data_IF_193978792665
#
_entry.id   IF_193978792665
#
_cell.length_a   1.000
_cell.length_b   1.000
_cell.length_c   1.000
_cell.angle_alpha   90.00
_cell.angle_beta   90.00
_cell.angle_gamma   90.00
#
_symmetry.space_group_name_H-M   'P 1'
#
loop_
_entity.id
_entity.type
_entity.pdbx_description
1 polymer ?
#
# COMPACT_ATOMS: atom_id res chain seq x y z
N UNK A 1 11.14 12.28 -0.23
CA UNK A 1 10.20 12.97 -0.53
C UNK A 1 9.52 11.41 -0.54
N UNK A 2 10.14 10.14 -1.19
CA UNK A 2 8.95 8.91 -1.66
C UNK A 2 8.11 8.42 -0.40
N UNK A 3 8.97 8.17 1.13
CA UNK A 3 8.53 7.77 2.16
C UNK A 3 7.07 7.63 2.47
N UNK A 4 6.37 8.46 2.36
CA UNK A 4 4.75 9.33 2.10
C UNK A 4 4.55 8.14 0.99
N UNK A 5 4.86 8.21 -0.30
CA UNK A 5 4.42 7.43 -1.51
C UNK A 5 4.42 5.85 -1.24
N UNK A 6 5.40 5.40 -0.61
CA UNK A 6 5.48 4.37 -0.36
C UNK A 6 5.25 3.39 0.57
N UNK A 7 4.42 4.69 2.15
CA UNK A 7 3.48 3.86 2.68
C UNK A 7 1.96 3.74 2.17
N UNK A 8 1.86 4.75 1.08
CA UNK A 8 0.52 4.08 0.56
C UNK A 8 0.19 3.36 -0.33
N UNK A 9 1.49 3.42 -1.06
CA UNK A 9 1.59 2.04 -1.95
C UNK A 9 1.82 1.02 -1.40
N UNK A 10 2.61 0.70 -0.23
CA UNK A 10 2.16 -0.77 0.69
C UNK A 10 1.07 -0.52 0.66
N UNK A 11 0.29 0.16 1.38
CA UNK A 11 -1.16 -0.07 1.97
C UNK A 11 -1.76 -0.86 0.80
N UNK A 12 -1.60 0.12 -0.60
CA UNK A 12 -2.52 -0.62 -1.35
C UNK A 12 -1.85 -2.27 -1.48
N UNK A 13 -0.46 -3.14 -1.75
CA UNK A 13 -0.31 -3.81 -1.87
C UNK A 13 -0.63 -4.91 -0.84
N UNK A 14 -1.12 -4.50 0.38
CA UNK A 14 -1.53 -5.10 1.62
C UNK A 14 -3.15 -5.41 0.97
N UNK A 15 -3.86 -4.78 0.94
CA UNK A 15 -4.97 -5.02 -0.25
C UNK A 15 -5.28 -5.37 -0.76
N UNK A 16 -3.96 -5.59 -2.30
CA UNK A 16 -4.16 -6.35 -3.37
C UNK A 16 -3.50 -7.70 -2.72
N UNK A 17 -2.72 -7.73 -2.33
CA UNK A 17 -1.95 -9.32 -1.77
C UNK A 17 -3.18 -10.27 -0.61
N UNK A 18 -4.23 -9.49 0.11
CA UNK A 18 -5.17 -10.11 0.66
C UNK A 18 -6.15 -10.57 -0.35
N UNK A 19 -6.26 -9.42 -0.95
CA UNK A 19 -7.38 -10.23 -2.01
C UNK A 19 -6.72 -11.42 -3.23
N UNK A 20 -5.30 -11.37 -3.66
CA UNK A 20 -4.77 -12.67 -4.46
C UNK A 20 -4.90 -13.82 -3.73
N UNK A 21 -4.40 -13.68 -2.57
CA UNK A 21 -4.40 -14.68 -1.58
C UNK A 21 -5.71 -14.94 -1.22
N UNK A 22 -6.88 -14.65 -1.57
CA UNK A 22 -8.09 -15.11 -1.12
C UNK A 22 -8.81 -14.70 0.26
N UNK A 23 -7.82 -13.78 0.81
CA UNK A 23 -7.48 -13.99 2.26
C UNK A 23 -8.81 -12.98 3.31
N UNK A 24 -9.45 -12.46 3.96
CA UNK A 24 -9.71 -11.86 4.49
C UNK A 24 -8.99 -10.33 4.43
N UNK A 25 -9.32 -8.97 4.28
CA UNK A 25 -9.28 -7.61 3.93
C UNK A 25 -8.25 -7.30 5.62
N UNK A 26 -7.02 -6.92 5.31
CA UNK A 26 -6.24 -6.89 6.17
C UNK A 26 -6.70 -5.61 7.48
N UNK A 27 -6.93 -6.22 9.17
CA UNK A 27 -7.23 -5.16 9.76
C UNK A 27 -5.85 -4.01 10.19
N UNK A 28 -6.54 -3.18 10.51
CA UNK A 28 -5.92 -1.91 11.26
C UNK A 28 -4.81 -2.11 11.52
N UNK A 29 -4.64 -3.03 12.46
CA UNK A 29 -3.52 -3.24 13.46
C UNK A 29 -2.08 -4.18 12.52
N UNK A 30 -2.84 -4.74 11.51
CA UNK A 30 -1.77 -5.38 10.67
C UNK A 30 -1.24 -4.74 9.77
N UNK A 31 -2.35 -3.46 9.15
CA UNK A 31 -1.47 -2.93 8.24
C UNK A 31 0.03 -1.64 9.13
N UNK A 32 -1.14 -0.84 10.22
CA UNK A 32 -0.10 -0.27 11.16
C UNK A 32 1.07 -1.18 11.28
N UNK A 33 1.36 -2.47 11.72
CA UNK A 33 2.01 -3.06 12.24
C UNK A 33 3.22 -3.88 10.95
N UNK A 34 2.69 -3.76 9.59
CA UNK A 34 3.65 -3.93 8.37
C UNK A 34 3.97 -2.74 8.02
N UNK A 35 3.39 -1.51 8.33
CA UNK A 35 4.09 -0.22 8.04
C UNK A 35 5.40 0.20 8.66
N UNK A 36 5.03 -0.24 9.82
CA UNK A 36 6.00 -0.14 11.41
C UNK A 36 7.49 -0.74 10.98
N UNK A 37 7.22 -2.52 10.23
CA UNK A 37 8.33 -3.13 9.94
C UNK A 37 8.89 -2.84 8.87
N UNK A 38 8.33 -1.98 7.58
CA UNK A 38 8.57 -1.37 6.46
C UNK A 38 9.89 -0.59 6.74
N UNK A 39 9.22 0.64 8.33
CA UNK A 39 9.74 1.86 8.36
C UNK A 39 11.45 1.45 9.26
N UNK A 40 11.16 0.09 10.55
CA UNK A 40 12.28 -0.11 10.65
C UNK A 40 13.46 -1.10 10.08
N UNK A 41 12.54 -1.62 9.02
CA UNK A 41 13.90 -2.17 7.56
C UNK A 41 14.54 -0.82 7.37
N UNK A 42 14.00 0.46 6.64
CA UNK A 42 14.33 1.41 6.12
C UNK A 42 15.61 1.70 7.27
N UNK A 43 15.49 1.80 8.44
CA UNK A 43 16.37 2.18 9.82
C UNK A 43 17.82 1.12 9.77
N UNK A 44 17.48 0.44 9.45
CA UNK A 44 17.95 -1.26 9.82
C UNK A 44 18.75 -0.91 8.12
N UNK A 45 18.39 -0.52 6.89
CA UNK A 45 19.10 -0.45 5.67
C UNK A 45 20.02 0.41 6.00
N UNK A 46 19.44 1.63 6.62
CA UNK A 46 20.22 3.08 6.53
C UNK A 46 21.47 2.81 7.41
N UNK A 47 21.50 2.29 9.19
CA UNK A 47 22.65 1.72 9.68
C UNK A 47 23.45 0.82 9.15
N UNK A 48 22.94 0.13 8.16
CA UNK A 48 24.00 -0.88 7.39
C UNK A 48 24.79 -0.28 6.06
N UNK A 49 24.27 0.97 6.02
CA UNK A 49 25.45 1.65 4.74
C UNK A 49 24.46 1.83 3.05
N UNK A 50 23.08 0.53 3.41
CA UNK A 50 22.88 0.81 1.67
C UNK A 50 21.86 1.73 1.60
N UNK A 51 21.72 2.46 2.78
CA UNK A 51 20.70 4.31 2.39
C UNK A 51 19.31 3.79 1.42
N UNK A 52 19.40 2.66 0.64
CA UNK A 52 17.73 2.72 0.18
C UNK A 52 16.86 2.42 0.75
N UNK A 53 15.66 3.08 0.57
CA UNK A 53 13.95 2.71 1.64
C UNK A 53 13.85 1.12 1.14
N UNK A 54 13.00 0.93 1.88
CA UNK A 54 12.71 -0.62 1.79
C UNK A 54 10.74 -0.12 1.54
N UNK A 55 10.25 -1.64 0.75
CA UNK A 55 8.88 -1.04 0.50
C UNK A 55 8.41 -2.32 0.05
N UNK A 56 7.03 -2.48 0.65
CA UNK A 56 6.77 -3.80 -0.43
C UNK A 56 6.88 -3.65 -1.93
N UNK A 57 6.56 -4.95 -2.21
CA UNK A 57 7.16 -5.18 -3.55
C UNK A 57 5.91 -5.39 -4.43
N UNK A 58 5.41 -4.65 -5.11
CA UNK A 58 4.00 -4.73 -6.36
C UNK A 58 4.23 -6.35 -7.02
N UNK A 59 5.59 -6.51 -7.24
CA UNK A 59 5.84 -7.43 -8.43
C UNK A 59 5.64 -8.92 -7.53
N UNK A 60 6.00 -9.14 -6.01
CA UNK A 60 5.46 -10.26 -5.73
C UNK A 60 3.52 -10.57 -5.21
N UNK A 61 3.40 -9.14 -5.20
CA UNK A 61 2.00 -9.17 -5.25
C UNK A 61 1.20 -10.07 -6.41
N UNK A 62 2.18 -9.68 -7.40
CA UNK A 62 1.71 -10.02 -8.98
C UNK A 62 2.05 -11.21 -9.43
N UNK A 63 3.16 -11.59 -8.64
CA UNK A 63 3.67 -13.34 -8.83
C UNK A 63 2.72 -14.13 -8.16
N UNK A 64 2.11 -13.87 -6.76
CA UNK A 64 1.04 -14.44 -6.03
C UNK A 64 -0.01 -14.62 -6.82
N UNK A 65 -0.95 -13.27 -7.37
CA UNK A 65 -1.53 -13.53 -8.43
C UNK A 65 -1.88 -14.64 -9.30
N UNK A 66 -0.58 -14.98 -10.42
CA UNK A 66 -0.15 -16.06 -11.13
C UNK A 66 -0.12 -17.27 -10.62
N UNK A 67 0.60 -17.72 -9.47
CA UNK A 67 1.14 -18.52 -8.84
C UNK A 67 0.41 -19.33 -8.10
N UNK A 68 -0.51 -18.25 -7.80
CA UNK A 68 -2.11 -18.77 -6.22
C UNK A 68 -0.90 -19.13 -5.25
N UNK A 69 -0.24 -19.29 -4.71
CA UNK A 69 0.82 -19.09 -3.61
C UNK A 69 0.89 -17.97 -2.70
N UNK A 70 -0.23 -17.81 -2.19
CA UNK A 70 0.09 -17.17 -0.74
C UNK A 70 0.34 -17.41 0.76
N UNK A 71 1.31 -18.49 0.41
CA UNK A 71 2.34 -19.27 1.86
C UNK A 71 2.97 -18.06 2.54
N UNK A 72 3.02 -18.04 3.80
CA UNK A 72 3.91 -17.12 4.64
C UNK A 72 5.67 -18.06 4.42
N UNK A 73 5.34 -19.41 4.44
CA UNK A 73 6.81 -19.59 4.04
C UNK A 73 7.54 -19.55 3.27
N UNK A 74 6.92 -19.49 2.18
CA UNK A 74 7.93 -19.14 0.68
C UNK A 74 8.21 -17.94 0.81
N UNK A 75 7.96 -16.73 1.23
CA UNK A 75 8.33 -15.21 1.33
C UNK A 75 9.48 -15.80 2.49
N UNK A 76 9.40 -16.57 3.65
CA UNK A 76 10.30 -16.56 4.79
C UNK A 76 11.98 -17.02 3.76
N UNK A 77 11.50 -18.27 3.36
CA UNK A 77 12.18 -18.90 3.00
C UNK A 77 12.69 -18.39 1.85
N UNK A 78 12.35 -17.33 0.90
CA UNK A 78 12.85 -16.80 -0.08
C UNK A 78 13.60 -15.84 0.37
N UNK A 79 13.12 -14.79 1.65
CA UNK A 79 14.25 -14.09 2.42
C UNK A 79 15.56 -14.80 2.68
N UNK A 80 15.35 -16.14 3.28
CA UNK A 80 16.53 -16.87 3.90
C UNK A 80 17.12 -17.11 2.54
N UNK A 81 17.02 -17.07 1.90
CA UNK A 81 17.64 -17.40 0.39
C UNK A 81 18.15 -16.52 0.07
N UNK A 82 18.01 -15.33 0.13
CA UNK A 82 18.27 -14.16 -0.32
C UNK A 82 20.01 -13.72 0.61
N UNK A 83 19.05 -13.53 1.94
CA UNK A 83 20.30 -13.19 3.11
C UNK A 83 21.70 -14.14 3.01
N UNK A 84 21.65 -15.50 2.63
CA UNK A 84 22.51 -16.51 2.50
C UNK A 84 23.32 -15.79 0.39
N UNK A 85 22.62 -16.08 -0.36
CA UNK A 85 22.97 -15.28 -1.77
C UNK A 85 23.66 -14.32 -1.51
N UNK A 86 23.39 -13.42 -0.45
CA UNK A 86 24.16 -12.36 -0.68
C UNK A 86 25.08 -12.02 0.33
N UNK A 87 25.43 -13.65 1.00
CA UNK A 87 26.92 -13.54 1.63
C UNK A 87 28.15 -14.05 0.63
N UNK A 88 27.96 -14.63 -0.64
CA UNK A 88 28.64 -14.89 -1.29
C UNK A 88 28.92 -13.99 -2.57
N UNK A 89 29.43 -13.21 -2.17
CA UNK A 89 30.15 -12.05 -3.42
C UNK A 89 30.52 -12.42 -4.74
N UNK A 90 30.61 -14.20 -4.90
CA UNK A 90 30.58 -14.68 -6.42
C UNK A 90 29.42 -14.33 -7.24
N UNK A 91 28.34 -14.69 -6.57
CA UNK A 91 26.79 -14.69 -7.22
C UNK A 91 26.08 -13.02 -7.58
N UNK A 92 26.66 -12.10 -6.91
CA UNK A 92 26.88 -10.28 -6.71
C UNK A 92 27.88 -10.12 -8.10
N UNK A 93 28.66 -10.95 -8.00
CA UNK A 93 29.70 -10.84 -9.49
C UNK A 93 28.88 -10.93 -10.50
N UNK A 94 28.55 -12.19 -10.91
CA UNK A 94 27.59 -12.80 -11.88
C UNK A 94 26.34 -12.11 -12.18
N UNK A 95 25.85 -11.10 -11.05
CA UNK A 95 24.77 -9.92 -11.42
C UNK A 95 25.00 -8.96 -12.39
N UNK A 96 26.54 -8.50 -11.75
CA UNK A 96 27.28 -7.43 -12.29
C UNK A 96 27.35 -7.60 -14.01
N UNK A 97 27.69 -8.66 -14.57
CA UNK A 97 27.77 -8.93 -15.35
C UNK A 97 26.50 -9.02 -16.69
N UNK A 98 25.31 -9.12 -16.27
CA UNK A 98 24.42 -9.01 -17.03
C UNK A 98 24.18 -7.48 -18.14
N UNK A 99 23.73 -7.85 -19.17
CA UNK A 99 23.95 -6.58 -19.86
C UNK A 99 22.77 -5.59 -19.52
N UNK A 100 22.88 -4.27 -19.74
CA UNK A 100 22.08 -2.96 -19.58
C UNK A 100 21.24 -3.16 -19.86
N UNK A 101 20.50 -3.84 -21.41
CA UNK A 101 19.04 -3.68 -22.06
C UNK A 101 18.39 -5.15 -21.53
N UNK A 102 19.01 -5.90 -20.92
CA UNK A 102 18.29 -6.80 -20.48
C UNK A 102 18.02 -6.43 -19.16
N UNK A 103 18.37 -5.57 -18.00
CA UNK A 103 18.26 -5.18 -16.94
C UNK A 103 16.58 -4.14 -17.68
N UNK A 104 16.57 -3.21 -18.30
CA UNK A 104 15.64 -2.51 -19.01
C UNK A 104 14.73 -3.14 -19.20
N UNK A 105 14.82 -4.47 -20.00
CA UNK A 105 13.53 -5.03 -20.22
C UNK A 105 12.78 -5.76 -18.87
N UNK A 106 13.49 -5.92 -17.72
CA UNK A 106 13.26 -6.19 -16.84
C UNK A 106 12.22 -4.94 -15.94
N UNK A 107 13.03 -4.12 -15.82
CA UNK A 107 12.48 -2.61 -15.33
C UNK A 107 10.89 -2.27 -15.94
N UNK A 108 10.66 -2.60 -17.70
CA UNK A 108 9.44 -2.38 -18.22
C UNK A 108 8.61 -3.31 -17.58
N UNK A 109 8.44 -4.33 -17.74
CA UNK A 109 7.91 -5.43 -16.92
C UNK A 109 7.76 -4.81 -15.40
N UNK A 110 8.44 -4.84 -14.79
CA UNK A 110 8.49 -4.03 -13.38
C UNK A 110 7.44 -2.80 -13.26
N UNK A 111 7.54 -1.88 -13.65
CA UNK A 111 7.33 -0.74 -13.71
C UNK A 111 5.60 -1.06 -14.95
N UNK A 112 5.64 -1.57 -15.12
CA UNK A 112 4.06 -2.06 -15.99
C UNK A 112 3.34 -2.93 -14.94
N UNK A 113 3.34 -3.85 -14.09
CA UNK A 113 3.27 -4.06 -13.14
C UNK A 113 2.73 -3.35 -11.65
N UNK A 114 3.54 -2.43 -11.26
CA UNK A 114 3.54 -1.42 -10.06
C UNK A 114 2.25 -0.74 -10.78
N UNK A 115 2.61 -0.12 -12.26
CA UNK A 115 1.36 0.70 -12.56
C UNK A 115 -0.08 0.10 -12.71
N UNK A 116 -0.20 -1.57 -12.82
CA UNK A 116 -1.25 -1.80 -12.86
C UNK A 116 -1.87 -2.05 -11.17
N UNK A 117 -1.12 -2.57 -10.66
CA UNK A 117 -1.43 -2.73 -8.89
C UNK A 117 -1.61 -1.21 -9.05
N UNK A 118 -1.10 -0.39 -8.75
CA UNK A 118 -1.09 1.06 -8.43
C UNK A 118 -2.88 1.78 -8.73
N UNK A 119 -3.37 1.33 -10.07
CA UNK A 119 -4.88 1.57 -10.80
C UNK A 119 -5.74 0.73 -9.65
N UNK A 120 -4.58 -0.66 -9.71
CA UNK A 120 -6.38 -1.50 -8.61
C UNK A 120 -7.62 -1.34 -8.45
N UNK A 121 -7.30 0.18 -7.22
CA UNK A 121 -7.87 0.84 -6.39
C UNK A 121 -9.05 1.31 -7.36
N UNK A 122 -8.78 1.86 -8.11
CA UNK A 122 -9.70 2.50 -8.76
C UNK A 122 -10.52 1.91 -9.78
N UNK A 123 -11.13 0.48 -9.45
CA UNK A 123 -12.44 -0.91 -9.59
C UNK A 123 -13.38 -0.34 -8.60
N UNK A 124 -13.02 0.36 -7.42
CA UNK A 124 -13.92 0.84 -6.25
C UNK A 124 -14.98 1.83 -6.56
N UNK A 125 -14.12 2.52 -7.42
CA UNK A 125 -14.68 4.06 -7.80
C UNK A 125 -15.37 4.14 -9.14
N UNK A 126 -16.70 5.05 -8.57
CA UNK A 126 -17.29 4.98 -9.88
C UNK A 126 -16.46 5.82 -11.15
N UNK A 127 -16.53 4.77 -12.63
CA UNK A 127 -15.84 5.49 -13.46
C UNK A 127 -16.92 6.25 -14.56
N UNK A 128 -18.11 6.00 -14.56
CA UNK A 128 -19.16 6.44 -15.07
C UNK A 128 -19.02 8.09 -15.02
N UNK A 129 -19.02 8.60 -13.27
CA UNK A 129 -18.87 10.00 -12.92
C UNK A 129 -17.49 10.86 -13.86
N UNK A 130 -18.22 12.13 -14.55
CA UNK A 130 -17.44 12.67 -15.63
C UNK A 130 -16.63 13.49 -13.95
N UNK A 131 -16.65 13.77 -13.30
CA UNK A 131 -16.15 14.00 -11.84
C UNK A 131 -14.70 13.24 -11.46
N UNK A 132 -14.45 12.17 -11.77
CA UNK A 132 -13.66 11.00 -11.54
C UNK A 132 -13.05 10.96 -12.24
N UNK A 133 -13.25 11.09 -13.71
CA UNK A 133 -12.59 10.57 -15.05
C UNK A 133 -11.83 12.25 -14.71
N UNK A 134 -12.27 13.08 -14.27
CA UNK A 134 -11.05 14.20 -14.53
C UNK A 134 -10.10 14.61 -13.31
N UNK A 135 -10.72 13.75 -12.67
CA UNK A 135 -9.40 13.76 -11.30
C UNK A 135 -8.21 12.76 -11.41
N UNK A 136 -8.36 11.76 -12.28
CA UNK A 136 -7.77 10.79 -12.59
C UNK A 136 -7.04 11.28 -13.52
N UNK A 137 -7.32 11.62 -14.88
CA UNK A 137 -6.84 12.15 -15.92
C UNK A 137 -5.90 13.36 -15.90
N UNK A 138 -6.60 13.90 -14.71
CA UNK A 138 -5.86 15.57 -15.21
C UNK A 138 -4.82 15.17 -13.53
N UNK A 139 -4.81 14.53 -12.67
CA UNK A 139 -3.41 14.11 -12.02
C UNK A 139 -2.50 12.99 -12.47
N UNK A 140 -3.37 12.39 -13.57
CA UNK A 140 -2.15 11.41 -13.94
C UNK A 140 -1.64 12.78 -14.88
N UNK A 141 -2.26 13.18 -15.74
CA UNK A 141 -1.16 14.17 -16.78
C UNK A 141 -0.53 14.89 -16.41
N UNK A 142 -0.84 15.72 -15.41
CA UNK A 142 -0.14 16.58 -14.85
C UNK A 142 0.73 16.45 -14.15
N UNK A 143 0.84 15.35 -13.01
CA UNK A 143 1.98 14.37 -12.92
C UNK A 143 3.15 13.74 -13.74
N UNK A 144 2.57 13.90 -14.82
CA UNK A 144 4.25 13.04 -15.66
C UNK A 144 4.34 14.91 -16.56
N UNK A 145 3.65 15.40 -16.99
CA UNK A 145 3.88 16.56 -17.68
C UNK A 145 4.52 18.06 -17.14
N UNK A 146 4.56 18.23 -15.84
CA UNK A 146 4.80 19.35 -14.99
C UNK A 146 6.58 19.01 -15.12
N UNK A 147 7.01 17.52 -14.55
CA UNK A 147 8.56 16.70 -14.09
C UNK A 147 9.05 17.89 -15.19
N UNK A 148 8.58 16.98 -16.34
CA UNK A 148 9.20 16.81 -17.96
C UNK A 148 9.20 18.30 -18.09
N UNK A 149 8.08 19.86 -18.25
CA UNK A 149 8.78 20.49 -17.82
C UNK A 149 9.73 21.26 -17.33
N UNK A 150 9.56 21.28 -16.09
CA UNK A 150 10.61 21.50 -15.23
C UNK A 150 11.99 20.98 -15.53
N UNK A 151 12.41 19.50 -16.02
CA UNK A 151 13.47 19.35 -16.44
C UNK A 151 14.10 19.91 -17.82
N UNK A 152 13.33 19.92 -18.88
CA UNK A 152 13.30 20.77 -20.13
C UNK A 152 13.41 22.56 -20.14
N UNK A 153 13.53 23.19 -18.56
CA UNK A 153 13.63 24.67 -18.45
C UNK A 153 14.22 24.44 -17.04
N UNK A 154 15.60 24.52 -17.01
CA UNK A 154 16.03 24.68 -15.59
C UNK A 154 16.60 25.80 -15.24
N UNK A 155 15.68 26.45 -14.24
CA UNK A 155 15.67 28.02 -13.80
C UNK A 155 14.85 29.03 -14.26
N UNK A 156 13.18 28.01 -14.45
CA UNK A 156 11.68 28.69 -14.88
C UNK A 156 11.48 29.49 -13.21
N UNK A 157 11.89 28.67 -12.23
CA UNK A 157 11.73 29.27 -11.24
C UNK A 157 12.55 29.89 -10.68
N UNK A 158 12.41 31.70 -10.48
CA UNK A 158 13.19 32.55 -9.91
C UNK A 158 12.32 33.48 -9.07
N UNK A 159 12.60 32.70 -7.70
CA UNK A 159 11.92 33.32 -6.57
C UNK A 159 12.89 34.66 -5.99
N UNK A 160 13.87 34.53 -6.06
CA UNK A 160 14.79 34.96 -5.63
C UNK A 160 15.46 34.98 -4.68
N UNK A 161 15.04 33.82 -4.03
CA UNK A 161 15.61 32.84 -3.05
C UNK A 161 16.05 31.42 -3.53
N UNK A 162 17.49 31.33 -3.30
CA UNK A 162 18.04 30.10 -4.14
C UNK A 162 17.53 28.84 -3.36
N UNK A 163 17.12 28.91 -1.85
CA UNK A 163 17.07 27.72 -0.99
C UNK A 163 14.90 27.06 -1.51
N UNK A 164 14.30 28.17 -1.90
CA UNK A 164 13.22 28.59 -2.00
C UNK A 164 13.17 27.80 -3.66
N UNK A 165 13.44 28.31 -4.34
CA UNK A 165 13.47 28.13 -6.37
C UNK A 165 14.49 26.29 -5.85
N UNK A 166 15.10 25.89 -5.04
CA UNK A 166 15.33 24.35 -5.01
C UNK A 166 14.72 23.61 -4.46
N UNK A 167 13.94 24.22 -3.54
CA UNK A 167 12.38 23.18 -2.70
C UNK A 167 11.58 23.15 -3.62
N UNK A 168 11.16 24.41 -4.25
CA UNK A 168 10.12 23.80 -5.27
C UNK A 168 11.09 23.34 -6.41
N UNK A 169 12.00 23.45 -7.18
CA UNK A 169 12.11 22.46 -8.09
C UNK A 169 12.15 21.03 -7.84
N UNK A 170 12.46 20.59 -6.57
CA UNK A 170 12.44 19.13 -5.99
C UNK A 170 10.97 18.96 -5.64
N UNK A 171 10.07 19.36 -5.57
CA UNK A 171 8.57 19.10 -4.85
C UNK A 171 8.01 19.08 -6.56
N UNK A 172 8.11 19.86 -7.79
CA UNK A 172 7.68 20.36 -8.44
C UNK A 172 8.22 19.21 -10.17
N UNK A 173 9.48 18.45 -9.08
CA UNK A 173 10.16 17.24 -10.25
C UNK A 173 9.86 16.07 -9.81
N UNK A 174 8.88 16.19 -8.98
CA UNK A 174 8.96 15.15 -8.00
C UNK A 174 7.20 14.44 -9.00
N UNK A 175 6.94 13.84 -9.54
CA UNK A 175 5.52 13.79 -10.42
C UNK A 175 4.79 12.45 -9.53
N UNK A 176 5.47 11.79 -8.97
CA UNK A 176 4.31 10.90 -7.63
C UNK A 176 3.62 11.61 -7.02
N UNK A 177 4.31 12.89 -6.22
CA UNK A 177 3.88 13.22 -5.29
C UNK A 177 2.92 14.86 -6.05
N UNK A 178 3.31 15.23 -6.84
CA UNK A 178 2.79 16.21 -7.43
C UNK A 178 1.19 15.77 -8.19
N UNK A 179 1.50 14.50 -8.77
CA UNK A 179 0.11 13.67 -9.13
C UNK A 179 -0.60 13.74 -8.23
N UNK A 180 -0.07 13.25 -7.05
CA UNK A 180 -1.21 12.66 -5.91
C UNK A 180 -1.72 13.60 -4.75
N UNK A 181 -0.56 15.02 -4.78
CA UNK A 181 -1.34 16.63 -4.24
C UNK A 181 -2.43 16.96 -5.57
N UNK A 182 -2.24 16.98 -6.73
CA UNK A 182 -3.44 17.40 -6.97
C UNK A 182 -4.51 16.80 -7.19
N UNK A 183 -4.50 15.10 -7.28
CA UNK A 183 -5.82 14.68 -7.18
C UNK A 183 -5.98 14.34 -6.11
N UNK A 184 -5.58 15.08 -4.88
CA UNK A 184 -6.24 15.03 -3.51
C UNK A 184 -6.91 16.36 -3.11
N UNK A 185 -6.19 17.86 -3.67
CA UNK A 185 -6.83 18.62 -4.09
C UNK A 185 -8.47 18.74 -4.60
N UNK A 186 -8.11 18.12 -5.90
CA UNK A 186 -8.91 18.24 -6.79
C UNK A 186 -10.27 17.50 -5.99
N UNK A 187 -10.35 15.94 -5.85
CA UNK A 187 -11.21 15.49 -4.75
C UNK A 187 -11.85 16.17 -3.38
N UNK A 188 -11.33 17.06 -3.05
CA UNK A 188 -11.42 17.82 -1.59
C UNK A 188 -12.14 18.48 -2.13
N UNK A 189 -12.00 19.43 -3.41
CA UNK A 189 -12.60 20.50 -3.96
C UNK A 189 -14.15 20.12 -5.03
N UNK A 190 -14.00 19.63 -5.63
CA UNK A 190 -14.97 18.97 -6.41
C UNK A 190 -16.10 18.01 -5.53
N UNK A 191 -16.80 18.84 -5.55
CA UNK A 191 -18.52 17.95 -4.63
C UNK A 191 -18.50 17.03 -5.33
N UNK A 192 -18.72 15.69 -4.12
CA UNK A 192 -19.30 14.57 -4.90
C UNK A 192 -19.76 13.44 -4.44
N UNK A 193 -20.35 12.42 -4.21
CA UNK A 193 -21.01 11.89 -3.36
C UNK A 193 -19.89 10.53 -2.96
N UNK A 194 -20.14 10.08 -1.36
CA UNK A 194 -19.48 9.18 -0.73
C UNK A 194 -19.80 7.78 -1.69
N UNK A 195 -20.50 7.66 -2.78
CA UNK A 195 -20.96 6.07 -3.39
C UNK A 195 -20.21 6.24 -5.16
N UNK A 196 -19.99 7.71 -5.41
CA UNK A 196 -19.55 7.96 -6.70
C UNK A 196 -17.87 7.97 -6.04
N UNK A 197 -17.51 8.35 -5.18
CA UNK A 197 -15.67 8.41 -4.02
C UNK A 197 -15.51 7.07 -4.37
N UNK A 198 -16.40 5.91 -4.22
CA UNK A 198 -16.29 4.08 -4.16
C UNK A 198 -16.14 4.03 -2.52
N UNK A 199 -16.66 4.86 -2.04
CA UNK A 199 -16.41 4.77 -0.17
C UNK A 199 -17.05 3.47 0.26
N UNK A 200 -18.28 3.44 -0.04
CA UNK A 200 -19.12 2.68 0.20
C UNK A 200 -18.95 0.91 -0.21
N UNK A 201 -18.56 0.69 -1.60
CA UNK A 201 -18.19 -0.38 -1.79
C UNK A 201 -16.85 -0.62 -1.23
N UNK A 202 -16.16 0.19 -0.96
CA UNK A 202 -14.77 -0.65 -0.22
C UNK A 202 -14.94 -0.55 1.18
N UNK A 203 -15.63 0.00 1.89
CA UNK A 203 -16.35 -0.50 3.32
C UNK A 203 -17.23 -1.78 3.23
N UNK A 204 -17.87 -2.27 1.91
CA UNK A 204 -18.88 -3.35 2.58
C UNK A 204 -17.39 -4.42 1.82
N UNK A 205 -16.53 -4.35 1.09
CA UNK A 205 -15.34 -5.44 1.12
C UNK A 205 -14.64 -5.78 2.31
N UNK A 206 -14.44 -4.16 3.21
CA UNK A 206 -13.88 -4.31 4.19
C UNK A 206 -14.55 -5.00 5.16
N UNK A 207 -16.06 -4.72 5.50
CA UNK A 207 -17.00 -4.94 6.55
C UNK A 207 -17.18 -6.88 6.26
N UNK A 208 -18.00 -7.22 4.99
CA UNK A 208 -17.34 -8.66 4.84
C UNK A 208 -16.44 -9.25 5.14
N UNK A 209 -15.44 -8.80 5.23
CA UNK A 209 -14.08 -9.58 6.16
C UNK A 209 -14.36 -9.69 7.56
N UNK A 210 -15.17 -9.09 8.24
CA UNK A 210 -15.28 -8.71 9.71
C UNK A 210 -16.49 -9.54 9.72
N UNK A 211 -17.45 -9.63 9.19
CA UNK A 211 -18.59 -10.15 9.79
C UNK A 211 -18.68 -11.85 9.61
N UNK A 212 -17.62 -12.55 8.69
CA UNK A 212 -18.00 -13.57 8.17
C UNK A 212 -17.04 -14.90 8.79
N UNK A 213 -16.06 -14.17 9.83
CA UNK A 213 -15.40 -15.27 11.11
C UNK A 213 -14.87 -14.55 11.71
N UNK A 214 -15.13 -14.54 12.94
CA UNK A 214 -14.58 -13.80 13.75
C UNK A 214 -12.97 -14.29 14.88
N UNK A 215 -12.90 -16.09 14.50
CA UNK A 215 -11.86 -16.86 14.65
C UNK A 215 -10.72 -16.88 13.95
N UNK A 216 -11.30 -16.98 12.67
CA UNK A 216 -10.42 -17.23 11.47
C UNK A 216 -9.75 -16.06 10.75
N UNK A 217 -10.09 -14.77 10.63
CA UNK A 217 -9.47 -13.41 10.86
C UNK A 217 -7.88 -13.59 11.43
N UNK A 218 -7.71 -13.46 12.80
CA UNK A 218 -6.93 -13.55 13.47
C UNK A 218 -5.40 -13.87 13.42
N UNK A 219 -5.65 -15.08 13.11
CA UNK A 219 -5.01 -16.70 12.71
C UNK A 219 -4.11 -16.35 11.39
N UNK A 220 -4.82 -15.73 10.13
CA UNK A 220 -4.17 -15.15 9.16
C UNK A 220 -2.64 -14.13 8.89
N UNK A 221 -3.51 -13.88 10.02
CA UNK A 221 -2.49 -12.19 10.31
C UNK A 221 -1.89 -11.76 11.65
N UNK A 222 -1.24 -13.50 11.90
CA UNK A 222 -0.74 -13.81 13.73
C UNK A 222 0.73 -13.38 12.99
N UNK A 223 1.85 -13.03 13.71
CA UNK A 223 3.27 -13.22 13.62
C UNK A 223 3.81 -14.69 13.70
N UNK A 224 4.88 -14.71 12.66
CA UNK A 224 5.58 -16.10 12.52
C UNK A 224 6.60 -16.45 13.89
N UNK A 225 6.27 -17.98 13.42
CA UNK A 225 6.83 -18.62 15.24
C UNK A 225 5.71 -18.75 16.19
N UNK A 226 4.88 -18.55 16.62
CA UNK A 226 4.09 -18.20 17.69
C UNK A 226 4.09 -17.00 18.56
N UNK A 227 5.00 -16.07 17.95
CA UNK A 227 5.45 -14.39 18.78
C UNK A 227 4.44 -14.22 19.34
N UNK A 228 3.35 -14.20 18.48
CA UNK A 228 2.31 -14.13 19.37
C UNK A 228 1.12 -14.41 20.91
N UNK A 229 2.33 -15.69 20.72
CA UNK A 229 1.83 -15.86 22.66
C UNK A 229 3.07 -15.59 23.20
N UNK A 230 4.17 -14.67 22.79
CA UNK A 230 5.51 -14.06 23.53
C UNK A 230 4.60 -12.73 23.60
N UNK A 231 4.41 -11.81 22.57
CA UNK A 231 3.49 -10.54 23.04
C UNK A 231 2.53 -10.73 23.34
N UNK A 232 1.44 -11.61 23.43
CA UNK A 232 0.22 -11.30 24.50
C UNK A 232 0.77 -11.54 26.24
N UNK A 233 1.71 -12.11 26.26
CA UNK A 233 2.37 -11.57 28.36
C UNK A 233 2.28 -11.02 28.36
N UNK A 234 2.43 -9.41 27.42
CA UNK A 234 2.92 -8.43 28.17
C UNK A 234 1.33 -7.35 27.95
N UNK A 235 0.83 -6.89 28.98
CA UNK A 235 -0.52 -6.50 28.90
C UNK A 235 -0.32 -5.03 28.28
N UNK A 236 0.83 -4.07 28.36
CA UNK A 236 1.03 -2.78 27.68
C UNK A 236 0.99 -2.93 26.49
N UNK A 237 1.46 -4.15 25.80
CA UNK A 237 1.05 -4.58 23.79
C UNK A 237 0.11 -4.43 23.80
N UNK A 238 -0.75 -4.25 24.49
CA UNK A 238 -2.42 -4.77 23.58
C UNK A 238 -2.72 -3.10 23.50
N UNK A 239 -2.10 -2.28 23.91
CA UNK A 239 -1.90 -0.64 24.05
C UNK A 239 -1.84 -0.22 22.19
N UNK A 240 -0.76 -0.93 21.81
CA UNK A 240 -0.09 -0.40 20.80
C UNK A 240 -0.50 -0.60 19.52
N UNK A 241 -0.89 0.21 18.43
CA UNK A 241 -1.31 -0.10 17.05
C UNK A 241 -0.81 -1.34 16.25
N UNK A 242 0.51 -1.42 16.86
CA UNK A 242 1.33 -2.33 16.04
C UNK A 242 1.58 -3.85 16.82
N UNK A 243 0.74 -4.18 17.89
CA UNK A 243 0.87 -5.48 17.97
C UNK A 243 -0.45 -6.32 17.59
N UNK A 244 -0.20 -7.48 17.71
CA UNK A 244 -1.47 -8.58 17.47
C UNK A 244 -2.01 -8.69 18.13
N UNK A 245 -2.10 -8.22 19.11
CA UNK A 245 -3.12 -8.14 20.66
C UNK A 245 -4.19 -6.91 20.77
N UNK A 246 -3.52 -6.01 19.78
CA UNK A 246 -4.37 -4.97 19.78
C UNK A 246 -5.70 -4.90 19.20
N UNK A 247 -6.90 -4.88 20.32
CA UNK A 247 -8.15 -4.96 20.08
C UNK A 247 -8.94 -3.19 20.12
N UNK A 248 -9.20 -2.68 18.85
CA UNK A 248 -9.76 -1.87 18.68
C UNK A 248 -11.40 -1.46 19.59
N UNK A 249 -12.06 -2.46 19.58
CA UNK A 249 -13.44 -3.29 20.09
C UNK A 249 -14.07 -2.38 21.00
N UNK A 250 -13.29 -2.38 22.21
CA UNK A 250 -13.42 -1.66 22.99
C UNK A 250 -13.75 -0.12 23.09
N UNK A 251 -13.35 0.52 22.06
CA UNK A 251 -13.15 2.25 21.78
C UNK A 251 -14.48 2.82 21.34
N UNK A 252 -14.75 1.35 20.33
CA UNK A 252 -16.12 1.92 19.29
C UNK A 252 -17.33 0.81 19.62
N UNK A 253 -17.19 0.31 20.41
CA UNK A 253 -18.72 -0.51 21.11
C UNK A 253 -19.56 0.77 21.92
N UNK A 254 -18.40 0.91 22.54
CA UNK A 254 -18.81 2.65 23.52
C UNK A 254 -19.53 3.79 22.90
N UNK A 255 -18.99 4.07 21.21
CA UNK A 255 -19.23 4.52 20.32
C UNK A 255 -20.26 4.72 19.62
N UNK A 256 -20.60 3.37 19.32
CA UNK A 256 -21.77 2.66 19.01
C UNK A 256 -23.19 2.64 19.74
N UNK A 257 -22.86 2.90 21.11
CA UNK A 257 -24.19 2.60 21.73
C UNK A 257 -24.70 4.08 22.11
N UNK A 258 -24.15 5.00 21.67
CA UNK A 258 -24.44 6.45 22.08
C UNK A 258 -25.31 7.38 20.47
N UNK A 259 -24.97 6.06 19.59
CA UNK A 259 -25.82 6.53 18.10
C UNK A 259 -26.53 5.64 17.38
N UNK A 260 -27.29 4.50 18.18
CA UNK A 260 -27.83 3.41 17.88
C UNK A 260 -29.01 3.97 18.17
N UNK A 261 -29.62 4.66 17.54
CA UNK A 261 -31.39 4.98 17.09
C UNK A 261 -31.22 5.54 15.97
N UNK A 262 -31.01 5.00 15.20
CA UNK A 262 -32.14 5.04 13.66
C UNK A 262 -31.35 4.16 12.82
N UNK A 263 -32.32 3.15 11.86
CA UNK A 263 -32.44 2.68 11.06
C UNK A 263 -31.94 1.02 10.64
N UNK A 264 -31.89 -0.25 10.64
CA UNK A 264 -31.81 -0.93 10.19
C UNK A 264 -31.99 -0.57 8.61
N UNK A 265 -30.90 -1.26 7.61
CA UNK A 265 -30.42 -1.20 6.03
C UNK A 265 -30.57 -2.74 5.48
N UNK A 266 -31.70 -3.40 5.13
CA UNK A 266 -32.26 -4.61 4.74
C UNK A 266 -31.18 -4.84 3.64
N UNK A 267 -30.21 -6.08 3.65
CA UNK A 267 -28.84 -5.95 2.58
C UNK A 267 -29.63 -7.65 1.83
N UNK A 268 -30.04 -7.86 0.84
CA UNK A 268 -30.07 -8.94 0.54
C UNK A 268 -29.27 -9.71 0.22
N UNK A 269 -29.02 -11.63 0.94
CA UNK A 269 -28.34 -12.36 0.72
C UNK A 269 -28.44 -12.73 -0.50
N UNK A 270 -26.98 -12.90 -1.21
CA UNK A 270 -26.35 -13.41 -2.16
C UNK A 270 -26.27 -14.79 -1.43
N UNK A 271 -26.75 -16.00 -1.96
CA UNK A 271 -26.49 -17.30 -2.07
C UNK A 271 -25.85 -17.86 -2.79
N UNK A 272 -24.48 -18.53 -2.45
CA UNK A 272 -23.29 -19.31 -3.03
C UNK A 272 -23.72 -20.56 -2.83
N UNK A 273 -24.52 -21.09 -3.93
CA UNK A 273 -24.13 -22.82 -4.06
C UNK A 273 -22.91 -23.12 -4.19
N UNK A 274 -22.15 -24.14 -3.06
CA UNK A 274 -21.07 -25.03 -3.43
C UNK A 274 -21.59 -25.68 -4.79
N UNK A 275 -20.24 -25.91 -5.55
CA UNK A 275 -19.82 -26.84 -6.27
C UNK A 275 -18.25 -27.32 -6.46
#
# INVERSE_FOLDING_TARGET
SGVLCSAIESVGDYYACARLCEAPPPPKHAVNRGLCFEGLGCLISAIWGTGCGLTSYSENVGAIGITKVGSRRVVQVAGLIMIVLSLFSKFTATFATIPVPIVGGVFVVMFGIITAVGLSPLQFIDLNSSRNLFIIGFSIFTGICIPKWIAANPGAIKTGSESIDQTLTIILSTGMLLGGVIAFFLDNTLKGTDEERGIKNWIAVAHVGELNEEETTIASYDLPFGLHQFCAKFKFLSYIPICSTYCEDSRESFRRKGNSSDKELNIPRIEITRI
#
